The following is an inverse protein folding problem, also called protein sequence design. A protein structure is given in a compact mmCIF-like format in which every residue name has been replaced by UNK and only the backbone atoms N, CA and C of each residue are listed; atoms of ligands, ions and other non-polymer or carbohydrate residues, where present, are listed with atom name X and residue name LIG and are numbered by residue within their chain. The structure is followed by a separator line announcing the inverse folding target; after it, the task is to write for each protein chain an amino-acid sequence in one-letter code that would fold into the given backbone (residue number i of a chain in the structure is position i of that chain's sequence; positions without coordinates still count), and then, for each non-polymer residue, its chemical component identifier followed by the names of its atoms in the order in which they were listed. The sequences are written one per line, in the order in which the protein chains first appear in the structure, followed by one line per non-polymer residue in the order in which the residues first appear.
data_IF_266508407894
#
_entry.id   IF_266508407894
#
_cell.length_a   1.000
_cell.length_b   1.000
_cell.length_c   1.000
_cell.angle_alpha   90.00
_cell.angle_beta   90.00
_cell.angle_gamma   90.00
#
_symmetry.space_group_name_H-M   'P 1'
#
loop_
_entity.id
_entity.type
_entity.pdbx_description
1 polymer ?
#
# COMPACT_ATOMS: atom_id res chain seq x y z
N UNK A 1 -29.66 -5.24 27.75
CA UNK A 1 -28.87 -4.07 26.88
C UNK A 1 -27.21 -4.45 27.09
N UNK A 2 -26.69 -4.94 25.85
CA UNK A 2 -25.25 -5.30 25.84
C UNK A 2 -24.46 -3.95 25.72
N UNK A 3 -23.79 -3.58 26.85
CA UNK A 3 -22.78 -2.59 27.44
C UNK A 3 -22.04 -2.71 26.28
N UNK A 4 -21.39 -1.98 25.55
CA UNK A 4 -20.54 -1.74 24.15
C UNK A 4 -19.24 -1.58 25.31
N UNK A 5 -18.25 -2.66 26.21
CA UNK A 5 -16.87 -2.24 26.09
C UNK A 5 -15.94 -0.97 25.33
N UNK A 6 -16.04 0.34 25.98
CA UNK A 6 -15.38 1.41 24.33
C UNK A 6 -13.55 0.82 24.56
N UNK A 7 -13.13 0.92 23.77
CA UNK A 7 -12.36 0.30 23.43
C UNK A 7 -11.08 1.65 24.07
N UNK A 8 -10.08 1.32 25.08
CA UNK A 8 -9.18 2.35 25.63
C UNK A 8 -8.54 3.52 24.82
N UNK A 9 -8.81 4.60 25.30
CA UNK A 9 -8.12 6.08 24.37
C UNK A 9 -6.82 5.58 23.90
N UNK A 10 -6.32 6.24 22.94
CA UNK A 10 -5.41 5.81 22.89
C UNK A 10 -3.95 6.77 23.48
N UNK A 11 -3.02 5.84 24.06
CA UNK A 11 -2.14 6.70 25.03
C UNK A 11 -1.86 7.79 23.92
N UNK A 12 -1.29 8.99 24.77
CA UNK A 12 -0.13 10.01 24.11
C UNK A 12 1.17 9.29 23.62
N UNK A 13 1.11 8.91 22.56
CA UNK A 13 2.42 7.94 22.28
C UNK A 13 2.22 7.01 20.96
N UNK A 14 1.09 6.03 21.32
CA UNK A 14 0.51 5.08 20.34
C UNK A 14 0.33 5.85 19.29
N UNK A 15 1.03 5.30 17.89
CA UNK A 15 1.18 5.96 16.55
C UNK A 15 0.10 4.91 16.30
N UNK A 16 -0.75 5.35 15.07
CA UNK A 16 -1.88 4.32 14.70
C UNK A 16 -0.94 3.53 13.33
N UNK A 17 -1.53 1.98 14.00
CA UNK A 17 -0.84 0.91 13.35
C UNK A 17 -0.56 1.43 11.93
N UNK A 18 -1.44 2.02 11.25
CA UNK A 18 -1.24 3.03 9.99
C UNK A 18 -0.19 3.88 9.61
N UNK A 19 1.05 4.29 10.56
CA UNK A 19 1.51 4.54 10.42
C UNK A 19 3.27 3.86 10.19
N UNK A 20 3.08 2.25 10.54
CA UNK A 20 3.96 1.57 10.33
C UNK A 20 3.89 1.02 8.62
N UNK A 21 3.21 1.43 7.63
CA UNK A 21 2.75 0.85 6.51
C UNK A 21 3.85 1.87 5.58
N UNK A 22 4.10 1.29 4.59
CA UNK A 22 5.32 1.43 3.94
C UNK A 22 4.97 2.81 2.65
N UNK A 23 4.90 3.57 2.75
CA UNK A 23 4.71 4.93 1.86
C UNK A 23 4.83 4.75 0.25
N UNK A 24 6.33 4.34 -0.07
CA UNK A 24 6.84 4.14 -1.08
C UNK A 24 7.14 3.08 -1.49
N UNK A 25 7.80 2.76 -2.67
CA UNK A 25 8.66 1.46 -3.13
C UNK A 25 9.79 0.85 -2.46
N UNK A 26 10.41 2.03 -2.51
CA UNK A 26 12.13 1.76 -1.62
C UNK A 26 11.49 1.47 -0.18
N UNK A 27 10.67 1.78 0.68
CA UNK A 27 10.37 1.45 1.86
C UNK A 27 9.92 0.40 2.14
N UNK A 28 9.19 -0.91 0.83
CA UNK A 28 8.70 -1.95 1.15
C UNK A 28 9.81 -3.29 1.18
N UNK A 29 9.58 -3.63 2.53
CA UNK A 29 10.39 -4.51 2.70
C UNK A 29 10.25 -5.62 1.70
N UNK A 30 11.63 -6.76 1.34
CA UNK A 30 11.87 -8.15 0.47
C UNK A 30 10.70 -7.85 -0.57
N UNK A 31 10.05 -8.68 -1.17
CA UNK A 31 9.98 -9.06 -2.70
C UNK A 31 10.48 -8.62 -3.64
N UNK A 32 11.96 -8.46 -3.75
CA UNK A 32 12.88 -7.67 -4.36
C UNK A 32 12.53 -7.88 -5.99
N UNK A 33 12.27 -8.84 -6.98
CA UNK A 33 11.92 -8.81 -7.60
C UNK A 33 10.61 -8.64 -8.29
N UNK A 34 9.78 -8.51 -7.49
CA UNK A 34 8.25 -6.94 -7.66
C UNK A 34 8.33 -6.01 -7.70
N UNK A 35 9.53 -5.52 -6.70
CA UNK A 35 9.80 -4.21 -6.59
C UNK A 35 10.36 -3.53 -7.92
N UNK A 36 11.49 -4.16 -7.99
CA UNK A 36 12.07 -4.01 -9.28
C UNK A 36 10.80 -4.03 -10.95
N UNK A 37 10.09 -5.32 -10.95
CA UNK A 37 9.14 -5.01 -11.78
C UNK A 37 8.20 -3.83 -12.13
N UNK A 38 7.64 -3.26 -10.41
CA UNK A 38 6.67 -2.77 -10.40
C UNK A 38 7.52 -1.10 -10.63
N UNK A 39 8.80 -1.24 -10.16
CA UNK A 39 9.75 0.31 -10.78
C UNK A 39 10.04 0.93 -11.91
N UNK A 40 10.20 -0.10 -12.79
CA UNK A 40 9.92 -0.11 -14.56
C UNK A 40 8.88 0.04 -15.03
N UNK A 41 7.71 -0.67 -13.77
CA UNK A 41 6.08 -0.45 -15.20
C UNK A 41 6.08 0.90 -14.58
N UNK A 42 6.11 1.63 -13.24
CA UNK A 42 5.74 2.85 -12.59
C UNK A 42 6.18 3.87 -13.56
N UNK A 43 8.15 3.77 -13.71
CA UNK A 43 9.15 4.77 -14.50
C UNK A 43 8.08 4.81 -15.68
N UNK A 44 7.71 3.54 -16.33
CA UNK A 44 7.94 3.83 -18.08
C UNK A 44 6.12 3.94 -18.06
N UNK A 45 5.42 4.63 -17.23
CA UNK A 45 3.54 4.63 -17.27
C UNK A 45 3.91 6.44 -16.97
N UNK A 46 4.77 6.80 -16.29
CA UNK A 46 4.78 8.34 -15.54
C UNK A 46 5.70 8.43 -17.44
N UNK A 47 6.23 8.10 -17.24
CA UNK A 47 7.22 8.98 -18.77
C UNK A 47 6.27 9.00 -19.80
N UNK A 48 5.41 8.14 -20.33
CA UNK A 48 4.14 8.33 -21.23
C UNK A 48 3.38 9.13 -20.85
N UNK A 49 3.25 9.62 -19.26
CA UNK A 49 1.92 10.72 -19.20
C UNK A 49 0.92 9.51 -18.36
N UNK A 50 0.64 8.19 -19.14
CA UNK A 50 -0.43 8.06 -18.98
C UNK A 50 -0.75 6.87 -17.61
N UNK A 51 -2.11 6.24 -17.54
CA UNK A 51 -2.19 5.28 -16.43
C UNK A 51 -0.65 3.93 -16.42
N UNK A 52 -0.65 3.38 -15.13
CA UNK A 52 0.00 2.16 -15.06
C UNK A 52 -0.94 0.94 -15.55
N UNK A 53 -0.33 0.22 -16.28
CA UNK A 53 -1.44 -1.09 -16.97
C UNK A 53 -1.68 -1.72 -15.70
N UNK A 54 -2.71 -2.62 -15.84
CA UNK A 54 -3.81 -3.80 -15.56
C UNK A 54 -2.37 -4.47 -14.60
N UNK A 55 -2.38 -4.59 -12.72
CA UNK A 55 -1.82 -5.25 -11.94
C UNK A 55 -2.66 -6.25 -11.14
N UNK A 56 -2.41 -7.18 -11.82
CA UNK A 56 -3.12 -8.49 -10.43
C UNK A 56 -2.37 -9.19 -9.37
N UNK A 57 -2.49 -8.69 -8.51
CA UNK A 57 -1.38 -9.27 -7.22
C UNK A 57 -2.15 -10.92 -6.44
N UNK A 58 -1.35 -12.15 -6.80
CA UNK A 58 -1.75 -12.96 -6.39
C UNK A 58 -0.88 -14.16 -4.83
N UNK A 59 -1.24 -14.37 -4.36
CA UNK A 59 -0.79 -15.33 -3.49
C UNK A 59 -1.39 -15.31 -1.56
N UNK A 60 -0.27 -15.72 -1.20
CA UNK A 60 -1.09 -15.92 0.56
C UNK A 60 -1.18 -14.43 1.69
N UNK A 61 -2.37 -14.87 2.03
CA UNK A 61 -2.36 -13.78 3.04
C UNK A 61 -1.62 -12.94 3.70
N UNK A 62 -1.29 -11.45 4.25
CA UNK A 62 0.33 -11.36 4.93
C UNK A 62 0.97 -10.81 3.97
N UNK A 63 1.41 -11.06 2.75
CA UNK A 63 2.30 -10.25 1.72
C UNK A 63 2.06 -9.40 1.62
N UNK A 64 1.64 -8.24 1.67
CA UNK A 64 1.49 -7.20 1.99
C UNK A 64 0.57 -6.07 0.22
N UNK A 65 -0.43 -7.00 -0.13
CA UNK A 65 -1.06 -6.87 -1.37
C UNK A 65 -1.56 -5.69 -1.83
N UNK A 66 -2.38 -5.24 -0.74
CA UNK A 66 -3.01 -4.49 -0.51
C UNK A 66 -1.96 -3.27 -0.26
N UNK A 67 -0.90 -3.30 0.51
CA UNK A 67 0.03 -2.38 0.94
C UNK A 67 0.50 -2.06 -0.49
N UNK A 68 0.97 -2.76 -1.15
CA UNK A 68 1.20 -2.43 -2.85
C UNK A 68 0.51 -1.59 -3.39
N UNK A 69 -0.74 -1.93 -3.51
CA UNK A 69 -1.85 -1.35 -4.19
C UNK A 69 -2.21 0.41 -3.89
N UNK A 70 -2.03 0.45 -2.51
CA UNK A 70 -1.69 1.71 -1.70
C UNK A 70 -0.62 2.46 -2.45
N UNK A 71 0.50 1.85 -2.14
CA UNK A 71 2.09 2.69 -2.80
C UNK A 71 1.77 2.61 -4.05
N UNK A 72 1.25 1.95 -5.17
CA UNK A 72 1.01 2.51 -6.51
C UNK A 72 0.48 3.26 -6.58
N UNK A 73 -0.99 3.46 -5.99
CA UNK A 73 -1.89 4.96 -6.13
C UNK A 73 -1.00 6.11 -6.13
N UNK A 74 -0.28 6.12 -5.00
CA UNK A 74 1.26 7.10 -3.92
C UNK A 74 1.83 7.54 -5.28
N UNK A 75 2.51 6.10 -5.82
CA UNK A 75 3.41 6.71 -6.98
C UNK A 75 2.91 7.31 -8.00
N UNK A 76 1.70 6.64 -8.50
CA UNK A 76 0.74 7.42 -9.16
C UNK A 76 0.15 8.71 -9.33
N UNK A 77 -0.05 9.08 -7.95
CA UNK A 77 -0.51 10.17 -7.85
C UNK A 77 -2.53 10.16 -8.21
N UNK A 78 -3.13 8.63 -8.08
CA UNK A 78 -3.78 8.14 -8.31
C UNK A 78 -5.07 8.00 -7.03
N UNK A 79 -6.21 7.90 -6.59
CA UNK A 79 -6.79 8.03 -5.33
C UNK A 79 -7.57 6.29 -6.01
N UNK A 80 -7.40 5.74 -4.51
CA UNK A 80 -7.77 3.95 -4.25
C UNK A 80 -8.56 3.85 -3.58
N UNK A 81 -9.43 2.56 -5.00
CA UNK A 81 -10.98 2.78 -4.57
C UNK A 81 -10.95 1.13 -3.86
N UNK A 82 -10.79 0.75 -2.70
CA UNK A 82 -11.50 -0.78 -2.31
C UNK A 82 -12.63 -0.64 -1.84
N UNK A 83 -13.11 -1.85 -2.10
CA UNK A 83 -14.35 -2.65 -2.07
C UNK A 83 -14.50 -3.42 -0.85
#
# INVERSE_FOLDING_TARGET
MNERIPSPSPLSGETDDAAIRPARLDEFVGQAQIKEALAIAIAAAKKRGESLDHVLFSGPPGLGKTTLAQIIAREMGAGIRST
#
